data_IF_964602664196
#
_entry.id   IF_964602664196
#
_cell.length_a   1.000
_cell.length_b   1.000
_cell.length_c   1.000
_cell.angle_alpha   90.00
_cell.angle_beta   90.00
_cell.angle_gamma   90.00
#
_symmetry.space_group_name_H-M   'P 1'
#
loop_
_entity.id
_entity.type
_entity.pdbx_description
1 polymer ?
#
# COMPACT_ATOMS: atom_id res chain seq x y z
N UNK A 1 -53.87 45.05 -29.51
CA UNK A 1 -54.32 44.86 -28.09
C UNK A 1 -53.12 43.31 -28.21
N UNK A 2 -51.95 43.42 -28.06
CA UNK A 2 -51.14 42.39 -28.84
C UNK A 2 -49.58 41.86 -27.62
N UNK A 3 -50.08 40.80 -26.67
CA UNK A 3 -49.11 40.56 -25.66
C UNK A 3 -49.73 39.13 -24.97
N UNK A 4 -49.55 37.97 -25.84
CA UNK A 4 -50.07 36.87 -25.13
C UNK A 4 -49.51 35.69 -25.50
N UNK A 5 -48.24 35.90 -26.14
CA UNK A 5 -47.21 34.71 -26.31
C UNK A 5 -45.97 34.21 -25.94
N UNK A 6 -45.69 34.64 -24.93
CA UNK A 6 -44.22 34.48 -24.26
C UNK A 6 -44.64 33.07 -23.14
N UNK A 7 -44.96 31.72 -24.03
CA UNK A 7 -45.57 30.72 -23.29
C UNK A 7 -43.79 30.59 -22.33
N UNK A 8 -43.52 30.93 -21.51
CA UNK A 8 -42.59 30.52 -20.56
C UNK A 8 -41.81 28.36 -20.96
N UNK A 9 -40.89 28.17 -21.76
CA UNK A 9 -40.73 27.17 -21.86
C UNK A 9 -39.62 26.83 -20.88
N UNK A 10 -40.71 27.00 -19.41
CA UNK A 10 -39.57 25.86 -18.31
C UNK A 10 -39.25 24.97 -18.42
N UNK A 11 -37.66 24.75 -18.87
CA UNK A 11 -37.30 23.96 -19.65
C UNK A 11 -37.03 22.93 -17.90
N UNK A 12 -37.56 22.51 -17.77
CA UNK A 12 -37.40 21.24 -16.41
C UNK A 12 -36.31 20.34 -16.77
N UNK A 13 -35.14 20.79 -15.86
CA UNK A 13 -33.89 20.06 -15.80
C UNK A 13 -34.31 19.28 -14.83
N UNK A 14 -34.26 17.49 -15.22
CA UNK A 14 -34.69 16.57 -14.55
C UNK A 14 -33.86 16.45 -13.18
N UNK A 15 -34.28 16.67 -12.01
CA UNK A 15 -33.80 16.63 -10.65
C UNK A 15 -32.99 14.96 -10.29
N UNK A 16 -33.40 14.28 -11.08
CA UNK A 16 -32.88 12.48 -10.85
C UNK A 16 -31.11 12.63 -11.30
N UNK A 17 -30.52 14.12 -12.00
CA UNK A 17 -29.02 13.37 -12.27
C UNK A 17 -28.36 13.67 -10.88
N UNK A 18 -28.51 14.15 -9.91
CA UNK A 18 -27.95 14.47 -8.52
C UNK A 18 -27.94 13.35 -7.46
N UNK A 19 -29.26 12.33 -7.74
CA UNK A 19 -29.23 11.03 -6.94
C UNK A 19 -28.44 10.12 -7.16
N UNK A 20 -27.66 10.10 -8.08
CA UNK A 20 -26.91 8.82 -8.58
C UNK A 20 -25.44 8.82 -8.07
N UNK A 21 -25.01 10.08 -6.97
CA UNK A 21 -23.85 10.11 -6.60
C UNK A 21 -23.59 10.45 -5.34
N UNK A 22 -24.56 10.07 -4.33
CA UNK A 22 -24.99 10.69 -2.96
C UNK A 22 -25.37 9.45 -2.12
N UNK A 23 -24.51 8.18 -2.18
CA UNK A 23 -25.08 6.67 -1.32
C UNK A 23 -24.24 6.29 -0.53
N UNK A 24 -22.70 6.70 -0.40
CA UNK A 24 -21.79 6.36 0.16
C UNK A 24 -21.33 7.23 1.51
N UNK A 25 -22.23 7.98 2.16
CA UNK A 25 -22.89 8.62 3.74
C UNK A 25 -23.06 8.04 4.54
N UNK A 26 -23.86 6.21 5.05
CA UNK A 26 -24.20 6.02 5.81
C UNK A 26 -23.36 4.98 6.62
N UNK A 27 -22.88 5.39 7.56
CA UNK A 27 -22.13 5.26 8.82
C UNK A 27 -20.89 5.43 9.12
N UNK A 28 -20.37 6.79 8.99
CA UNK A 28 -19.31 7.47 9.02
C UNK A 28 -17.89 7.29 9.98
N UNK A 29 -18.38 6.68 10.68
CA UNK A 29 -17.26 6.62 12.56
C UNK A 29 -16.96 4.82 12.38
N UNK A 30 -17.58 3.96 12.20
CA UNK A 30 -17.48 2.78 12.78
C UNK A 30 -17.10 2.00 10.61
N UNK A 31 -17.01 2.59 9.72
CA UNK A 31 -16.68 2.48 8.43
C UNK A 31 -15.36 2.71 8.48
N UNK A 32 -14.94 4.00 8.95
CA UNK A 32 -13.92 4.55 9.11
C UNK A 32 -12.43 3.74 9.65
N UNK A 33 -13.01 2.93 10.99
CA UNK A 33 -11.96 2.20 11.79
C UNK A 33 -11.80 0.96 11.53
N UNK A 34 -13.10 0.68 10.47
CA UNK A 34 -12.85 -1.20 10.26
C UNK A 34 -11.88 -0.57 8.51
N UNK A 35 -11.93 0.17 8.12
CA UNK A 35 -10.83 0.85 6.77
C UNK A 35 -9.29 0.60 6.93
N UNK A 36 -9.09 1.37 8.38
CA UNK A 36 -7.86 1.21 8.85
C UNK A 36 -7.70 0.09 9.02
N UNK A 37 -8.26 -0.66 9.87
CA UNK A 37 -8.21 -1.85 10.39
C UNK A 37 -7.67 -3.10 9.50
N UNK A 38 -8.69 -2.93 8.20
CA UNK A 38 -8.04 -3.68 6.90
C UNK A 38 -6.63 -2.94 6.14
N UNK A 39 -6.19 -1.89 5.90
CA UNK A 39 -5.06 -1.67 5.53
C UNK A 39 -4.26 -1.77 6.42
N UNK A 40 -4.19 -2.03 7.85
CA UNK A 40 -3.32 -2.20 8.86
C UNK A 40 -2.91 -3.75 8.62
N UNK A 41 -3.87 -4.47 8.25
CA UNK A 41 -3.74 -5.60 8.32
C UNK A 41 -3.06 -6.35 6.97
N UNK A 42 -3.42 -5.52 5.87
CA UNK A 42 -2.67 -6.10 4.85
C UNK A 42 -0.58 -5.40 4.85
N UNK A 43 -0.63 -4.38 5.67
CA UNK A 43 0.61 -3.60 6.03
C UNK A 43 1.37 -4.80 6.78
N UNK A 44 0.95 -5.55 8.03
CA UNK A 44 1.33 -6.53 8.98
C UNK A 44 1.79 -7.44 7.86
N UNK A 45 1.02 -8.18 6.75
CA UNK A 45 1.34 -9.13 5.94
C UNK A 45 2.48 -9.37 5.16
N UNK A 46 2.46 -8.03 4.79
CA UNK A 46 3.44 -7.75 3.90
C UNK A 46 4.88 -7.87 4.87
N UNK A 47 4.87 -6.76 6.03
CA UNK A 47 5.94 -6.82 6.73
C UNK A 47 6.23 -8.03 7.53
N UNK A 48 5.21 -9.27 7.44
CA UNK A 48 6.23 -10.52 7.54
C UNK A 48 6.22 -11.23 6.71
N UNK A 49 5.59 -10.49 5.49
CA UNK A 49 6.54 -11.62 3.98
C UNK A 49 7.75 -11.28 3.73
N UNK A 50 8.30 -9.88 4.02
CA UNK A 50 9.50 -9.32 3.89
C UNK A 50 10.43 -9.78 4.63
N UNK A 51 10.04 -9.87 6.35
CA UNK A 51 10.81 -10.64 7.31
C UNK A 51 11.57 -11.49 6.72
N UNK A 52 10.73 -12.59 6.48
CA UNK A 52 10.91 -13.89 6.45
C UNK A 52 12.10 -13.73 5.07
N UNK A 53 11.93 -12.98 4.28
CA UNK A 53 12.96 -12.88 3.00
C UNK A 53 14.37 -12.46 3.78
N UNK A 54 13.96 -11.45 4.30
CA UNK A 54 15.31 -10.76 5.28
C UNK A 54 16.27 -11.65 6.28
N UNK A 55 15.83 -12.12 7.01
CA UNK A 55 15.89 -12.69 8.10
C UNK A 55 15.84 -14.38 8.22
N UNK A 56 15.17 -15.10 7.51
CA UNK A 56 15.18 -16.76 6.73
C UNK A 56 16.70 -16.86 7.35
N UNK A 57 16.33 -18.25 8.47
CA UNK A 57 17.70 -18.56 8.63
C UNK A 57 17.47 -20.31 8.08
N UNK A 58 16.91 -20.59 7.11
CA UNK A 58 16.75 -22.05 6.44
C UNK A 58 18.19 -21.91 5.31
N UNK A 59 18.45 -23.43 6.68
CA UNK A 59 20.14 -23.74 5.42
C UNK A 59 20.39 -23.70 4.11
N UNK A 60 19.07 -24.22 3.79
CA UNK A 60 18.87 -23.76 2.03
C UNK A 60 18.44 -22.92 1.38
N UNK A 61 17.88 -22.00 1.54
CA UNK A 61 17.48 -20.41 1.68
C UNK A 61 17.34 -19.70 3.12
N UNK A 62 18.90 -19.26 2.95
CA UNK A 62 19.14 -18.45 3.95
C UNK A 62 18.48 -16.49 3.41
N UNK A 63 17.94 -16.22 4.55
CA UNK A 63 17.90 -14.73 4.55
C UNK A 63 18.92 -13.92 3.71
N UNK A 64 18.60 -12.88 2.83
CA UNK A 64 19.14 -11.88 2.76
C UNK A 64 20.29 -11.23 3.42
N UNK A 65 19.71 -10.69 4.83
CA UNK A 65 20.93 -10.56 5.50
C UNK A 65 21.59 -11.76 5.92
N UNK A 66 21.18 -12.49 6.23
CA UNK A 66 22.40 -13.57 6.55
C UNK A 66 23.48 -14.01 5.59
N UNK A 67 22.57 -13.68 4.41
CA UNK A 67 23.95 -14.64 3.13
C UNK A 67 24.95 -13.35 3.39
N UNK A 68 24.23 -11.49 2.96
CA UNK A 68 25.76 -10.73 3.20
C UNK A 68 26.59 -10.89 4.66
N UNK A 69 25.85 -11.42 5.49
CA UNK A 69 26.78 -11.24 6.18
C UNK A 69 27.69 -12.46 6.31
N UNK A 70 27.38 -13.10 6.44
CA UNK A 70 28.09 -14.44 5.71
C UNK A 70 29.44 -14.34 4.64
N UNK A 71 28.33 -13.45 3.82
CA UNK A 71 29.77 -13.05 2.59
C UNK A 71 31.07 -12.24 3.11
N UNK A 72 30.33 -11.25 4.41
CA UNK A 72 31.54 -10.06 4.67
C UNK A 72 32.34 -11.14 5.98
N UNK A 73 31.91 -11.76 6.63
CA UNK A 73 32.93 -12.58 7.58
C UNK A 73 33.80 -13.87 6.55
N UNK A 74 33.24 -14.31 5.12
CA UNK A 74 34.44 -14.89 4.63
C UNK A 74 35.18 -14.24 4.04
N UNK A 75 35.27 -12.70 3.47
CA UNK A 75 35.97 -11.83 2.85
C UNK A 75 37.03 -11.54 4.27
N UNK A 76 36.47 -11.02 5.26
CA UNK A 76 37.46 -10.82 6.45
C UNK A 76 38.21 -12.04 7.06
N UNK A 77 37.55 -13.41 6.52
CA UNK A 77 38.70 -14.82 7.47
C UNK A 77 39.43 -14.84 5.84
N UNK A 78 39.75 -14.35 4.82
CA UNK A 78 40.18 -14.91 3.68
C UNK A 78 40.90 -13.68 3.73
N UNK A 79 41.25 -13.00 4.14
CA UNK A 79 42.46 -11.67 4.79
C UNK A 79 43.46 -12.38 4.80
N UNK A 80 43.98 -12.63 4.31
CA UNK A 80 45.94 -13.60 5.47
C UNK A 80 46.23 -12.47 5.45
N UNK A 81 47.21 -12.36 6.07
CA UNK A 81 48.29 -11.81 7.07
C UNK A 81 49.43 -11.39 5.82
N UNK A 82 49.80 -10.00 5.54
CA UNK A 82 50.90 -10.15 4.11
C UNK A 82 52.27 -10.66 5.08
N UNK A 83 52.66 -11.93 4.02
CA UNK A 83 53.88 -11.94 4.23
C UNK A 83 55.12 -11.36 4.26
N UNK A 84 56.16 -11.40 5.49
CA UNK A 84 57.24 -10.67 5.84
C UNK A 84 57.86 -10.59 4.21
N UNK A 85 57.64 -9.62 3.36
CA UNK A 85 59.11 -9.42 2.26
C UNK A 85 60.25 -9.54 3.03
N UNK A 86 61.99 -10.62 3.02
CA UNK A 86 62.44 -10.50 3.11
C UNK A 86 63.88 -10.16 2.54
#
# INVERSE_FOLDING_TARGET
MAKSLLKKRTFLVPTYLHSLNQSKRLGSQGQIAIEYVLILFVCVIVAVLVSKELVSRDPQDPGHIVKAWVSILQTVGNDLADAPTR
#
